data_IF_946252602141
#
_entry.id   IF_946252602141
#
_cell.length_a   1.000
_cell.length_b   1.000
_cell.length_c   1.000
_cell.angle_alpha   90.00
_cell.angle_beta   90.00
_cell.angle_gamma   90.00
#
_symmetry.space_group_name_H-M   'P 1'
#
loop_
_entity.id
_entity.type
_entity.pdbx_description
1 polymer ?
#
# COMPACT_ATOMS: atom_id res chain seq x y z
N UNK A 1 -9.80 -11.21 30.18
CA UNK A 1 -10.45 -11.43 31.65
C UNK A 1 -9.72 -12.54 32.18
N UNK A 2 -10.13 -12.07 33.62
CA UNK A 2 -9.26 -13.20 34.37
C UNK A 2 -9.48 -14.49 34.47
N UNK A 3 -10.93 -14.56 34.34
CA UNK A 3 -11.19 -16.56 34.04
C UNK A 3 -10.62 -16.89 32.99
N UNK A 4 -10.25 -16.17 31.72
CA UNK A 4 -9.34 -16.58 31.23
C UNK A 4 -7.91 -16.71 30.86
N UNK A 5 -7.51 -16.08 31.66
CA UNK A 5 -6.25 -15.69 32.43
C UNK A 5 -5.80 -17.08 33.30
N UNK A 6 -7.03 -17.55 34.11
CA UNK A 6 -6.58 -18.21 35.38
C UNK A 6 -6.47 -19.74 34.46
N UNK A 7 -7.01 -19.90 32.97
CA UNK A 7 -7.39 -20.96 32.40
C UNK A 7 -6.03 -21.19 31.60
N UNK A 8 -5.50 -20.36 30.96
CA UNK A 8 -4.48 -20.45 30.28
C UNK A 8 -3.00 -20.07 30.90
N UNK A 9 -3.14 -19.12 32.19
CA UNK A 9 -1.76 -18.60 32.36
C UNK A 9 -1.41 -17.67 32.26
N UNK A 10 -0.82 -17.38 30.84
CA UNK A 10 -0.28 -16.30 30.12
C UNK A 10 -1.19 -16.31 28.67
N UNK A 11 -1.21 -14.94 28.60
CA UNK A 11 -1.33 -14.68 27.00
C UNK A 11 -0.78 -15.29 25.83
N UNK A 12 -1.50 -16.13 25.09
CA UNK A 12 -1.58 -16.99 24.15
C UNK A 12 -2.52 -16.95 22.71
N UNK A 13 -2.54 -17.11 21.59
CA UNK A 13 -3.47 -17.60 20.38
C UNK A 13 -4.96 -17.55 21.22
N UNK A 14 -5.21 -18.68 21.84
CA UNK A 14 -6.26 -19.57 21.81
C UNK A 14 -7.11 -18.90 23.14
N UNK A 15 -6.26 -18.28 24.22
CA UNK A 15 -6.98 -17.62 24.63
C UNK A 15 -7.33 -15.89 24.37
N UNK A 16 -6.98 -15.39 23.21
CA UNK A 16 -7.01 -14.45 22.49
C UNK A 16 -8.51 -14.51 21.95
N UNK A 17 -8.14 -15.72 21.08
CA UNK A 17 -9.54 -16.17 20.28
C UNK A 17 -11.09 -16.66 20.95
N UNK A 18 -10.72 -17.00 22.00
CA UNK A 18 -11.72 -17.64 23.44
C UNK A 18 -12.12 -16.23 23.97
N UNK A 19 -11.17 -14.88 24.48
CA UNK A 19 -11.60 -13.73 24.87
C UNK A 19 -12.62 -13.30 23.12
N UNK A 20 -12.04 -13.28 22.23
CA UNK A 20 -12.83 -12.45 21.44
C UNK A 20 -14.28 -13.00 20.83
N UNK A 21 -14.64 -14.31 21.20
CA UNK A 21 -15.49 -15.12 20.95
C UNK A 21 -16.76 -14.80 21.76
N UNK A 22 -16.20 -14.70 23.19
CA UNK A 22 -16.89 -14.46 24.15
C UNK A 22 -17.86 -13.10 23.95
N UNK A 23 -16.77 -12.07 23.60
CA UNK A 23 -17.37 -10.72 23.27
C UNK A 23 -18.10 -10.95 22.00
N UNK A 24 -17.97 -11.52 21.08
CA UNK A 24 -18.68 -11.38 19.82
C UNK A 24 -20.43 -12.27 20.22
N UNK A 25 -20.18 -13.25 21.39
CA UNK A 25 -21.87 -13.64 21.57
C UNK A 25 -22.59 -12.90 22.32
N UNK A 26 -21.31 -11.59 23.44
CA UNK A 26 -22.50 -11.04 24.05
C UNK A 26 -23.35 -9.85 23.06
N UNK A 27 -22.36 -9.69 22.00
CA UNK A 27 -23.20 -8.74 21.00
C UNK A 27 -24.20 -9.73 20.27
N UNK A 28 -23.81 -10.46 20.01
CA UNK A 28 -25.09 -11.24 19.10
C UNK A 28 -26.38 -11.30 20.20
N UNK A 29 -26.16 -11.71 21.32
CA UNK A 29 -27.18 -11.85 22.02
C UNK A 29 -28.30 -10.86 22.75
N UNK A 30 -27.33 -9.38 22.46
CA UNK A 30 -28.19 -8.44 22.33
C UNK A 30 -28.28 -7.84 21.33
N UNK A 31 -28.12 -8.85 20.04
CA UNK A 31 -29.39 -8.37 18.74
C UNK A 31 -28.41 -7.34 18.08
N UNK A 32 -26.86 -7.21 18.03
CA UNK A 32 -25.80 -6.44 17.59
C UNK A 32 -25.11 -7.10 16.73
N UNK A 33 -24.99 -7.60 15.61
CA UNK A 33 -24.14 -8.20 14.58
C UNK A 33 -23.41 -7.41 13.51
N UNK A 34 -23.40 -6.07 13.42
CA UNK A 34 -22.55 -5.40 12.56
C UNK A 34 -21.87 -4.56 13.54
N UNK A 35 -20.79 -5.80 13.94
CA UNK A 35 -18.93 -5.16 14.91
C UNK A 35 -18.19 -6.01 13.43
N UNK A 36 -16.93 -5.58 13.68
CA UNK A 36 -15.79 -5.79 13.13
C UNK A 36 -14.77 -6.53 14.71
N UNK A 37 -14.37 -6.89 14.74
CA UNK A 37 -13.02 -7.95 15.61
C UNK A 37 -11.92 -7.83 15.57
N UNK A 38 -11.36 -7.21 16.46
CA UNK A 38 -9.48 -6.83 17.17
C UNK A 38 -9.01 -7.41 17.56
N UNK A 39 -8.17 -8.16 17.13
CA UNK A 39 -7.32 -9.30 18.47
C UNK A 39 -5.55 -9.00 18.26
N UNK A 40 -5.20 -7.58 18.90
CA UNK A 40 -4.40 -7.04 18.75
C UNK A 40 -3.18 -7.67 20.00
N UNK A 41 -1.54 -8.06 19.66
CA UNK A 41 -1.14 -7.60 20.80
C UNK A 41 0.51 -6.96 20.24
N UNK A 42 1.52 -6.48 21.13
CA UNK A 42 2.49 -6.17 20.97
C UNK A 42 3.74 -7.20 20.20
N UNK A 43 3.32 -8.48 20.11
CA UNK A 43 4.31 -9.23 19.67
C UNK A 43 3.79 -10.26 18.46
N UNK A 44 4.51 -9.67 17.21
CA UNK A 44 4.36 -9.72 16.09
C UNK A 44 3.30 -11.21 15.89
N UNK A 45 4.34 -12.32 16.27
CA UNK A 45 4.02 -13.84 16.05
C UNK A 45 2.50 -14.04 16.77
N UNK A 46 2.36 -13.99 18.04
CA UNK A 46 0.97 -13.91 19.03
C UNK A 46 0.11 -13.40 17.68
N UNK A 47 0.38 -11.63 17.37
CA UNK A 47 -0.89 -11.25 16.47
C UNK A 47 -1.37 -12.25 15.54
N UNK A 48 -0.29 -12.50 14.71
CA UNK A 48 -1.05 -13.54 13.32
C UNK A 48 -1.19 -14.26 13.65
N UNK A 49 -0.91 -15.44 14.85
CA UNK A 49 -1.25 -16.69 15.17
C UNK A 49 -2.73 -16.27 15.32
N UNK A 50 -3.10 -15.07 16.67
CA UNK A 50 -4.60 -15.18 17.08
C UNK A 50 -5.01 -14.34 15.76
N UNK A 51 -4.70 -13.78 14.65
CA UNK A 51 -5.80 -13.50 14.09
C UNK A 51 -6.24 -14.75 12.99
N UNK A 52 -5.41 -15.26 12.81
CA UNK A 52 -5.01 -17.08 12.09
C UNK A 52 -6.29 -17.41 12.75
N UNK A 53 -6.10 -18.29 13.81
CA UNK A 53 -6.73 -19.07 14.39
C UNK A 53 -8.38 -18.19 14.44
N UNK A 54 -8.00 -16.86 14.54
CA UNK A 54 -9.74 -16.10 14.56
C UNK A 54 -10.54 -16.41 13.52
N UNK A 55 -9.89 -16.02 12.19
CA UNK A 55 -10.03 -16.27 11.25
C UNK A 55 -10.84 -17.78 10.72
N UNK A 56 -10.43 -18.76 11.10
CA UNK A 56 -10.92 -19.96 10.95
C UNK A 56 -12.45 -20.20 12.01
N UNK A 57 -12.31 -19.42 12.98
CA UNK A 57 -12.93 -19.84 14.40
C UNK A 57 -14.53 -18.86 14.01
N UNK A 58 -14.50 -17.85 13.08
CA UNK A 58 -15.78 -17.02 13.08
C UNK A 58 -15.82 -16.26 11.50
N UNK A 59 -16.66 -15.63 10.94
CA UNK A 59 -16.50 -14.66 9.58
C UNK A 59 -16.77 -13.28 9.88
N UNK A 60 -16.63 -12.94 11.13
CA UNK A 60 -16.76 -11.44 11.16
C UNK A 60 -15.34 -10.86 10.63
N UNK A 61 -15.78 -9.65 10.30
CA UNK A 61 -14.60 -8.69 9.43
C UNK A 61 -13.86 -8.64 10.40
N UNK A 62 -12.43 -8.29 10.02
CA UNK A 62 -11.35 -8.63 11.15
C UNK A 62 -10.90 -7.15 10.73
N UNK A 63 -10.29 -6.51 11.95
CA UNK A 63 -9.10 -5.26 11.90
C UNK A 63 -8.17 -5.44 12.30
N UNK A 64 -7.33 -5.45 11.62
CA UNK A 64 -6.22 -6.29 11.66
C UNK A 64 -5.19 -4.79 12.46
N UNK A 65 -3.76 -4.78 13.43
CA UNK A 65 -2.87 -4.00 13.40
C UNK A 65 -2.28 -5.10 14.58
N UNK A 66 -0.95 -4.38 14.60
CA UNK A 66 0.26 -4.31 15.90
C UNK A 66 0.09 -3.91 16.78
N UNK A 67 -0.16 -3.44 17.86
CA UNK A 67 -0.42 -2.22 18.90
C UNK A 67 1.07 -2.34 19.45
N UNK A 68 1.28 -0.92 20.44
CA UNK A 68 2.53 -0.71 20.45
C UNK A 68 3.73 -0.93 19.87
N UNK A 69 3.49 -0.85 18.80
CA UNK A 69 4.51 -1.28 17.18
C UNK A 69 6.36 -0.45 17.91
N UNK A 70 5.81 0.84 18.40
CA UNK A 70 7.36 1.72 18.46
C UNK A 70 7.37 2.94 17.68
N UNK A 71 8.59 3.47 17.55
CA UNK A 71 8.75 4.70 16.88
C UNK A 71 8.79 4.29 14.84
N UNK A 72 8.92 5.62 14.58
CA UNK A 72 8.19 5.34 13.27
C UNK A 72 9.08 4.32 12.81
N UNK A 73 10.53 3.84 12.44
CA UNK A 73 11.42 3.12 11.77
C UNK A 73 10.91 1.20 12.16
N UNK A 74 11.17 0.98 13.77
CA UNK A 74 11.07 -0.40 14.24
C UNK A 74 9.37 -0.24 14.15
N UNK A 75 8.19 0.13 14.47
CA UNK A 75 6.66 0.24 14.40
C UNK A 75 6.84 -0.15 12.84
N UNK A 76 6.82 0.60 11.64
CA UNK A 76 6.57 0.63 10.42
C UNK A 76 6.79 -1.15 9.98
N UNK A 77 8.27 -1.53 10.55
CA UNK A 77 9.08 -2.72 9.86
C UNK A 77 7.81 -3.76 11.08
N UNK A 78 7.22 -3.55 12.37
CA UNK A 78 6.69 -5.00 12.84
C UNK A 78 5.13 -4.71 12.66
N UNK A 79 5.01 -3.85 11.85
CA UNK A 79 3.30 -3.35 11.24
C UNK A 79 3.46 -3.89 9.58
N UNK A 80 4.57 -4.12 8.93
CA UNK A 80 4.38 -4.26 7.85
C UNK A 80 4.67 -5.86 8.20
N UNK A 81 5.07 -6.93 8.68
CA UNK A 81 5.42 -7.92 9.16
C UNK A 81 3.65 -8.57 9.49
N UNK A 82 3.28 -8.11 10.54
CA UNK A 82 2.34 -8.43 11.15
C UNK A 82 0.76 -8.35 10.06
N UNK A 83 0.65 -7.21 9.54
CA UNK A 83 -0.77 -6.67 8.65
C UNK A 83 -0.36 -7.41 7.23
N UNK A 84 0.88 -7.20 7.05
CA UNK A 84 1.33 -7.77 5.73
C UNK A 84 1.14 -8.87 5.62
N UNK A 85 1.75 -10.03 6.73
CA UNK A 85 1.58 -11.36 6.24
C UNK A 85 0.01 -11.67 6.67
N UNK A 86 -0.70 -11.45 7.41
CA UNK A 86 -2.15 -11.60 7.58
C UNK A 86 -2.94 -10.97 6.14
N UNK A 87 -2.76 -10.00 5.39
CA UNK A 87 -3.04 -9.90 4.35
C UNK A 87 -2.76 -10.57 2.94
N UNK A 88 -1.57 -10.81 2.75
CA UNK A 88 -0.84 -12.07 2.17
C UNK A 88 -1.88 -13.43 2.42
N UNK A 89 -1.79 -13.58 3.33
CA UNK A 89 -2.73 -14.82 3.13
C UNK A 89 -4.10 -14.57 3.50
N UNK A 90 -5.01 -13.34 2.82
CA UNK A 90 -6.43 -13.29 2.36
C UNK A 90 -6.76 -12.66 3.83
N UNK A 91 -6.30 -12.84 4.77
CA UNK A 91 -6.84 -12.47 6.35
C UNK A 91 -6.95 -11.15 6.20
N UNK A 92 -8.24 -10.07 6.54
CA UNK A 92 -8.41 -8.87 7.62
C UNK A 92 -9.00 -7.77 5.91
N UNK A 93 -9.67 -7.40 7.01
CA UNK A 93 -11.23 -5.92 6.12
C UNK A 93 -10.75 -4.97 6.11
N UNK A 94 -10.03 -4.69 7.70
CA UNK A 94 -9.61 -3.29 7.91
C UNK A 94 -8.11 -3.13 8.15
N UNK A 95 -7.51 -2.19 8.40
CA UNK A 95 -6.24 -2.40 9.25
C UNK A 95 -5.95 -1.28 10.13
N UNK A 96 -4.74 -0.96 11.22
CA UNK A 96 -4.53 0.19 11.87
C UNK A 96 -2.73 -0.18 11.82
N UNK A 97 -2.23 1.21 11.43
CA UNK A 97 -0.06 0.91 12.03
C UNK A 97 -0.47 1.95 13.02
N UNK A 98 -0.11 1.68 13.53
CA UNK A 98 -0.01 2.44 15.67
C UNK A 98 1.93 2.26 15.53
N UNK A 99 1.83 3.90 15.66
CA UNK A 99 3.35 4.30 15.85
C UNK A 99 3.53 5.42 16.74
N UNK A 100 4.84 5.54 17.13
CA UNK A 100 5.24 6.55 18.18
C UNK A 100 6.07 7.69 17.38
N UNK A 101 4.72 8.72 16.53
CA UNK A 101 5.36 8.89 15.10
C UNK A 101 3.76 9.88 15.08
N UNK A 102 4.46 10.73 13.97
CA UNK A 102 2.91 11.57 13.49
C UNK A 102 1.97 10.72 12.74
N UNK A 103 0.68 11.11 13.22
CA UNK A 103 -0.36 10.64 12.90
C UNK A 103 -0.46 10.03 10.98
N UNK A 104 -0.15 11.60 10.96
CA UNK A 104 0.00 11.25 9.29
C UNK A 104 0.88 9.81 8.81
N UNK A 105 2.41 9.82 9.09
CA UNK A 105 3.11 8.56 9.21
C UNK A 105 2.28 7.37 9.22
N UNK A 106 0.92 7.02 10.03
CA UNK A 106 0.23 5.50 10.21
C UNK A 106 -0.79 5.52 8.71
N UNK A 107 -0.79 6.61 8.42
CA UNK A 107 -1.31 6.50 7.05
C UNK A 107 -0.31 6.54 6.01
N UNK A 108 0.46 6.72 5.96
CA UNK A 108 1.42 7.22 5.01
C UNK A 108 2.37 5.44 4.85
N UNK A 109 2.51 4.39 5.80
CA UNK A 109 2.49 3.15 6.41
C UNK A 109 1.82 2.21 5.83
N UNK A 110 0.28 2.60 6.04
CA UNK A 110 -0.86 1.69 5.94
C UNK A 110 -1.41 1.33 4.55
N UNK A 111 -0.76 2.63 3.81
CA UNK A 111 -1.00 2.76 1.91
C UNK A 111 0.47 2.36 1.66
N UNK A 112 1.16 2.62 2.01
CA UNK A 112 2.70 1.33 1.86
C UNK A 112 2.63 -0.28 2.01
N UNK A 113 2.06 -0.59 2.73
CA UNK A 113 1.87 -1.85 3.20
C UNK A 113 0.91 -2.63 1.95
N UNK A 114 -0.29 -1.66 1.95
CA UNK A 114 -1.35 -2.08 0.87
C UNK A 114 -0.68 -2.28 -0.79
N UNK A 115 -0.51 -0.76 -0.85
CA UNK A 115 0.95 -0.97 -2.25
C UNK A 115 1.75 -1.99 -2.51
N UNK A 116 2.74 -2.34 -1.37
CA UNK A 116 3.76 -3.07 -1.40
C UNK A 116 3.20 -5.09 -1.58
N UNK A 117 1.50 -5.09 -1.34
CA UNK A 117 0.81 -6.40 -1.78
C UNK A 117 0.14 -6.12 -2.98
N UNK A 118 -0.18 -5.35 -3.39
CA UNK A 118 -0.76 -4.78 -4.39
C UNK A 118 -2.45 -4.74 -4.16
N UNK A 119 -2.43 -4.40 -3.27
CA UNK A 119 -4.02 -4.41 -2.70
C UNK A 119 -4.78 -3.29 -2.98
N UNK A 120 -4.17 -1.90 -2.84
CA UNK A 120 -4.50 -0.73 -2.62
C UNK A 120 -3.60 0.03 -3.57
N UNK A 121 -3.60 0.69 -4.73
CA UNK A 121 -2.70 1.53 -5.19
C UNK A 121 -3.40 3.27 -4.87
N UNK A 122 -2.35 4.01 -4.48
CA UNK A 122 -2.44 5.40 -4.21
C UNK A 122 -0.88 6.29 -4.22
N UNK A 123 -0.83 6.87 -5.19
CA UNK A 123 0.72 7.95 -5.31
C UNK A 123 1.37 7.39 -6.25
N UNK A 124 2.62 7.49 -6.38
CA UNK A 124 3.48 7.38 -7.48
C UNK A 124 4.30 6.17 -6.10
N UNK A 125 4.48 5.38 -7.13
CA UNK A 125 5.14 4.11 -6.45
C UNK A 125 6.70 3.94 -7.32
N UNK A 126 7.72 4.62 -6.19
CA UNK A 126 9.11 5.32 -6.99
C UNK A 126 9.82 3.42 -6.94
N UNK A 127 10.30 2.75 -7.76
CA UNK A 127 10.91 1.51 -7.91
C UNK A 127 12.40 2.18 -8.23
N UNK A 128 13.39 1.74 -7.62
CA UNK A 128 15.08 2.90 -7.66
C UNK A 128 15.62 1.00 -7.37
N UNK A 129 17.37 1.25 -7.89
CA UNK A 129 18.29 0.79 -7.95
C UNK A 129 19.09 0.57 -6.49
N UNK A 130 19.83 -0.32 -5.48
CA UNK A 130 20.79 0.19 -5.31
C UNK A 130 21.53 1.20 -5.59
N UNK A 131 22.11 2.26 -5.01
CA UNK A 131 23.58 2.57 -5.10
C UNK A 131 25.06 2.25 -5.84
N UNK A 132 25.46 1.85 -7.05
CA UNK A 132 26.46 0.96 -7.08
C UNK A 132 27.64 1.68 -8.13
N UNK A 133 28.75 0.87 -8.43
CA UNK A 133 29.90 1.94 -9.20
C UNK A 133 29.19 1.72 -10.64
N UNK A 134 28.36 1.68 -11.03
CA UNK A 134 27.47 1.41 -12.54
C UNK A 134 26.73 2.76 -12.98
N UNK A 135 26.23 3.53 -11.77
CA UNK A 135 25.16 4.61 -11.54
C UNK A 135 25.81 5.43 -12.15
N UNK A 136 25.14 6.54 -12.95
CA UNK A 136 25.58 7.36 -13.71
C UNK A 136 25.26 8.68 -13.31
N UNK A 137 24.39 8.29 -12.43
CA UNK A 137 23.98 10.00 -11.32
C UNK A 137 23.98 9.57 -10.02
N UNK A 138 23.43 10.64 -9.22
CA UNK A 138 23.58 10.26 -8.02
C UNK A 138 21.89 9.99 -7.14
N UNK A 139 21.41 8.44 -7.47
CA UNK A 139 20.29 7.57 -7.85
C UNK A 139 19.58 8.03 -6.34
N UNK A 140 20.25 7.97 -5.15
CA UNK A 140 19.97 8.12 -3.94
C UNK A 140 19.25 9.52 -3.67
N UNK A 141 20.23 10.21 -3.90
CA UNK A 141 19.58 11.76 -3.71
C UNK A 141 18.52 12.19 -4.90
N UNK A 142 18.82 11.33 -6.19
CA UNK A 142 17.53 11.76 -6.60
C UNK A 142 16.16 11.45 -6.52
N UNK A 143 16.21 9.71 -5.82
CA UNK A 143 14.86 9.26 -5.08
C UNK A 143 14.62 10.14 -4.27
N UNK A 144 15.41 10.47 -2.65
CA UNK A 144 15.22 11.22 -1.95
C UNK A 144 14.35 12.65 -2.43
N UNK A 145 14.62 13.30 -3.23
CA UNK A 145 13.88 14.54 -3.65
C UNK A 145 12.61 14.29 -4.23
N UNK A 146 12.46 12.97 -5.51
CA UNK A 146 11.52 12.94 -6.22
C UNK A 146 10.40 12.63 -5.20
N UNK A 147 10.64 11.59 -4.19
CA UNK A 147 9.94 11.29 -3.53
C UNK A 147 9.19 11.87 -2.82
N UNK A 148 10.22 13.21 -2.25
CA UNK A 148 9.55 14.61 -1.22
C UNK A 148 8.52 14.98 -2.11
N UNK A 149 8.66 15.45 -3.50
CA UNK A 149 8.04 16.44 -4.68
C UNK A 149 6.86 15.90 -4.86
N UNK A 150 6.83 14.32 -5.35
CA UNK A 150 5.73 13.70 -5.76
C UNK A 150 4.87 12.61 -4.94
N UNK A 151 4.88 13.33 -3.10
CA UNK A 151 4.39 12.96 -2.09
C UNK A 151 2.27 13.59 -2.14
N UNK A 152 2.21 14.47 -3.25
CA UNK A 152 0.72 15.25 -3.61
C UNK A 152 0.58 14.48 -4.07
N UNK A 153 1.06 13.67 -5.51
CA UNK A 153 0.21 13.18 -6.24
C UNK A 153 -0.27 11.77 -5.62
N UNK A 154 -1.91 11.66 -5.95
CA UNK A 154 -2.51 10.61 -5.28
C UNK A 154 -2.92 9.39 -6.40
N UNK A 155 -2.66 9.87 -7.72
CA UNK A 155 -2.94 9.39 -8.84
C UNK A 155 -1.79 7.88 -8.65
N UNK A 156 -2.62 6.85 -8.60
CA UNK A 156 -1.86 5.04 -9.06
C UNK A 156 -0.82 5.64 -9.96
N UNK A 157 0.36 5.28 -9.97
CA UNK A 157 1.18 4.88 -11.16
C UNK A 157 2.59 4.61 -11.00
N UNK A 158 3.30 3.89 -11.79
CA UNK A 158 4.89 3.68 -11.44
C UNK A 158 5.85 4.63 -12.07
N UNK A 159 7.00 5.07 -11.47
CA UNK A 159 8.46 5.47 -12.19
C UNK A 159 9.48 4.54 -11.30
N UNK A 160 9.90 4.52 -12.59
CA UNK A 160 11.74 3.44 -12.33
C UNK A 160 12.76 4.17 -12.39
N UNK A 161 13.77 4.54 -11.70
CA UNK A 161 15.12 5.34 -11.58
C UNK A 161 15.79 4.62 -11.33
N UNK A 162 16.78 4.52 -12.20
CA UNK A 162 17.78 3.10 -12.61
C UNK A 162 19.01 3.75 -12.94
N UNK A 163 20.02 4.02 -12.08
CA UNK A 163 21.06 4.58 -12.37
C UNK A 163 22.31 4.49 -13.72
N UNK A 164 21.78 3.08 -14.22
CA UNK A 164 22.88 2.39 -15.41
C UNK A 164 21.99 1.81 -16.81
N UNK A 165 22.04 1.50 -17.42
CA UNK A 165 21.73 0.74 -18.66
C UNK A 165 21.52 -0.76 -18.69
N UNK A 166 22.48 -1.25 -17.26
CA UNK A 166 22.33 -2.68 -17.26
C UNK A 166 20.56 -2.99 -16.76
N UNK A 167 20.42 -2.38 -16.09
CA UNK A 167 19.02 -2.79 -15.66
C UNK A 167 17.87 -1.88 -16.15
N UNK A 168 18.38 -0.82 -16.23
CA UNK A 168 17.13 0.65 -16.53
C UNK A 168 16.21 0.27 -17.22
N UNK A 169 16.62 -0.06 -18.49
CA UNK A 169 15.62 -0.39 -19.90
C UNK A 169 14.63 -1.84 -19.30
N UNK A 170 14.90 -2.69 -18.83
CA UNK A 170 13.89 -3.78 -18.15
C UNK A 170 13.01 -3.39 -16.90
N UNK A 171 13.86 -2.64 -16.10
CA UNK A 171 12.64 -1.81 -15.68
C UNK A 171 11.70 -0.83 -15.71
N UNK A 172 12.53 -0.05 -17.10
CA UNK A 172 11.24 0.82 -17.40
C UNK A 172 10.54 0.58 -18.17
N UNK A 173 10.49 -0.76 -19.04
CA UNK A 173 9.31 -1.42 -19.64
C UNK A 173 8.38 -2.03 -18.91
N UNK A 174 8.09 -1.80 -17.42
CA UNK A 174 7.33 -2.11 -16.92
C UNK A 174 6.69 -1.14 -15.78
N UNK A 175 6.91 -0.04 -16.25
CA UNK A 175 6.86 1.66 -15.65
C UNK A 175 6.09 2.44 -16.28
N UNK A 176 5.34 3.14 -15.76
CA UNK A 176 4.44 4.76 -16.59
C UNK A 176 5.49 5.47 -17.10
N UNK A 177 6.66 5.77 -16.25
CA UNK A 177 8.05 6.76 -16.52
C UNK A 177 8.84 5.65 -15.74
N UNK A 178 9.83 6.39 -17.19
CA UNK A 178 11.17 5.60 -16.92
C UNK A 178 12.31 5.99 -17.25
N UNK A 179 13.30 6.01 -16.16
CA UNK A 179 14.57 6.96 -16.05
C UNK A 179 15.99 6.40 -16.08
N UNK A 180 16.56 6.39 -16.84
CA UNK A 180 17.81 5.21 -16.77
C UNK A 180 18.95 6.12 -17.11
N UNK A 181 20.24 6.02 -16.22
CA UNK A 181 21.36 6.86 -16.00
C UNK A 181 22.40 5.73 -17.09
N UNK A 182 22.51 7.13 -18.58
CA UNK A 182 23.79 7.01 -19.50
C UNK A 182 24.71 7.40 -19.22
N UNK A 183 25.24 7.07 -20.09
CA UNK A 183 27.34 7.42 -20.41
C UNK A 183 27.31 8.48 -21.10
N UNK A 184 28.27 9.47 -20.21
CA UNK A 184 29.10 10.96 -20.54
C UNK A 184 27.74 11.58 -20.41
N UNK A 185 27.13 12.01 -19.14
CA UNK A 185 26.08 12.62 -18.61
C UNK A 185 24.44 12.83 -19.95
N UNK A 186 24.29 11.69 -20.77
CA UNK A 186 22.66 11.79 -20.72
C UNK A 186 22.52 10.67 -20.65
N UNK A 187 21.16 10.50 -20.09
CA UNK A 187 20.09 9.37 -19.37
C UNK A 187 19.35 9.21 -20.32
N UNK A 188 18.34 8.01 -20.22
CA UNK A 188 16.98 7.88 -21.26
C UNK A 188 16.22 7.86 -19.94
N UNK A 189 14.87 8.62 -20.95
CA UNK A 189 13.46 8.74 -20.00
C UNK A 189 12.50 7.44 -21.08
N UNK A 190 11.67 6.61 -20.19
CA UNK A 190 11.04 6.23 -21.38
C UNK A 190 9.53 6.54 -20.43
N UNK A 191 8.53 6.51 -21.61
CA UNK A 191 7.05 6.43 -21.29
C UNK A 191 6.45 5.58 -21.93
N UNK A 192 5.61 4.50 -20.70
CA UNK A 192 4.92 3.38 -20.96
C UNK A 192 5.69 2.23 -21.42
N UNK A 193 6.81 2.35 -20.86
CA UNK A 193 7.89 1.48 -21.15
C UNK A 193 8.61 1.25 -22.53
N UNK A 194 7.98 2.53 -23.56
CA UNK A 194 8.97 2.80 -24.73
C UNK A 194 10.07 3.84 -24.20
N UNK A 195 11.02 4.34 -25.14
CA UNK A 195 12.28 5.42 -25.28
C UNK A 195 11.85 6.25 -26.12
N UNK A 196 11.57 7.55 -24.76
CA UNK A 196 10.86 8.97 -25.36
C UNK A 196 12.34 9.51 -25.94
N UNK A 197 13.03 10.26 -25.24
CA UNK A 197 13.81 11.29 -25.13
C UNK A 197 15.17 10.95 -24.44
N UNK A 198 15.98 11.82 -24.50
CA UNK A 198 17.06 12.11 -23.52
C UNK A 198 17.09 13.32 -23.08
N UNK A 199 17.68 13.36 -21.55
CA UNK A 199 18.07 13.82 -21.30
C UNK A 199 19.65 13.97 -20.36
N UNK A 200 20.20 15.43 -20.38
CA UNK A 200 21.44 15.36 -19.29
C UNK A 200 21.16 15.74 -17.69
N UNK A 201 22.50 15.76 -17.58
CA UNK A 201 22.63 15.86 -15.76
C UNK A 201 21.83 17.27 -15.32
N UNK A 202 22.11 18.14 -15.88
CA UNK A 202 21.25 19.43 -15.42
C UNK A 202 19.25 19.46 -15.60
N UNK A 203 19.10 19.71 -14.27
CA UNK A 203 17.57 19.58 -13.92
C UNK A 203 16.72 17.84 -14.35
N UNK A 204 17.54 17.07 -13.90
CA UNK A 204 17.01 15.82 -13.77
C UNK A 204 15.91 15.41 -13.00
N UNK A 205 15.57 16.10 -11.79
CA UNK A 205 14.65 16.11 -10.95
C UNK A 205 13.50 16.76 -11.03
N UNK A 206 14.03 18.23 -11.64
CA UNK A 206 12.80 19.08 -12.36
C UNK A 206 11.75 18.34 -13.45
N UNK A 207 12.68 17.91 -14.44
CA UNK A 207 11.84 17.37 -15.62
C UNK A 207 11.55 15.73 -15.19
N UNK A 208 11.81 15.63 -14.29
CA UNK A 208 10.74 13.85 -13.77
C UNK A 208 9.42 14.32 -13.12
N UNK A 209 10.04 15.42 -12.39
CA UNK A 209 8.56 15.52 -11.69
C UNK A 209 7.67 16.28 -12.74
N UNK A 210 8.07 16.95 -13.55
CA UNK A 210 7.07 17.67 -14.85
C UNK A 210 6.23 16.69 -15.48
N UNK A 211 7.44 15.56 -15.90
CA UNK A 211 6.71 14.32 -16.55
C UNK A 211 6.04 13.35 -15.34
N UNK A 212 6.02 13.37 -14.56
CA UNK A 212 5.16 12.19 -13.66
C UNK A 212 3.61 12.80 -13.50
N UNK A 213 4.19 14.15 -13.22
CA UNK A 213 2.85 15.24 -13.06
C UNK A 213 1.75 15.43 -14.53
N UNK A 214 2.42 15.62 -15.59
CA UNK A 214 1.53 15.34 -16.63
C UNK A 214 1.34 13.76 -16.94
N UNK A 215 1.97 13.00 -16.67
CA UNK A 215 1.26 11.41 -16.85
C UNK A 215 0.03 11.61 -15.74
N UNK A 216 0.05 11.99 -14.68
CA UNK A 216 -0.85 11.68 -13.81
C UNK A 216 -2.31 12.11 -14.01
N UNK A 217 -2.00 13.54 -14.85
CA UNK A 217 -3.04 14.29 -15.45
C UNK A 217 -3.10 13.42 -16.48
N UNK A 218 -3.00 12.72 -17.30
CA UNK A 218 -3.18 12.01 -18.10
C UNK A 218 -4.27 10.93 -17.73
N UNK A 219 -3.62 9.96 -17.07
CA UNK A 219 -4.34 8.81 -16.16
C UNK A 219 -5.75 9.50 -15.36
N UNK A 220 -5.49 10.48 -14.81
CA UNK A 220 -6.92 10.71 -14.19
C UNK A 220 -7.78 11.14 -15.50
N UNK A 221 -7.50 11.75 -16.08
CA UNK A 221 -8.56 11.83 -17.87
C UNK A 221 -9.03 10.92 -18.40
N UNK A 222 -8.08 10.37 -18.23
CA UNK A 222 -8.34 8.51 -19.01
C UNK A 222 -9.86 7.90 -18.06
N UNK A 223 -9.46 7.62 -16.89
CA UNK A 223 -10.32 7.38 -15.99
C UNK A 223 -11.65 7.92 -15.61
N UNK A 224 -11.34 9.77 -16.06
CA UNK A 224 -12.77 10.13 -15.64
C UNK A 224 -13.49 10.18 -16.86
N UNK A 225 -13.03 9.81 -18.57
CA UNK A 225 -13.35 9.55 -19.68
C UNK A 225 -14.35 8.03 -19.31
N UNK A 226 -13.66 6.86 -19.19
CA UNK A 226 -14.33 5.22 -18.93
C UNK A 226 -15.18 5.47 -17.89
N UNK A 227 -15.31 6.25 -16.56
CA UNK A 227 -16.33 6.38 -16.25
C UNK A 227 -17.30 7.05 -16.15
N UNK A 228 -17.58 7.99 -17.10
CA UNK A 228 -18.17 9.02 -17.50
C UNK A 228 -19.06 7.87 -18.82
N UNK A 229 -18.15 6.91 -19.53
CA UNK A 229 -18.86 6.18 -20.76
C UNK A 229 -19.54 5.20 -19.87
N UNK A 230 -19.06 4.44 -18.76
CA UNK A 230 -20.11 3.97 -17.91
C UNK A 230 -21.16 4.16 -17.82
N UNK A 231 -21.12 5.10 -16.54
CA UNK A 231 -22.42 6.03 -16.49
C UNK A 231 -23.27 6.00 -17.47
N UNK A 232 -22.93 7.03 -18.23
CA UNK A 232 -23.77 6.77 -19.79
C UNK A 232 -24.24 5.51 -20.49
N UNK A 233 -23.76 4.28 -20.04
CA UNK A 233 -24.46 3.22 -20.57
C UNK A 233 -25.03 2.49 -19.66
N UNK A 234 -25.08 2.69 -18.44
CA UNK A 234 -25.66 2.46 -17.14
C UNK A 234 -27.26 2.77 -17.33
N UNK A 235 -27.20 4.44 -17.13
CA UNK A 235 -27.92 5.28 -17.62
C UNK A 235 -29.23 5.27 -18.36
N UNK A 236 -28.77 4.70 -19.70
CA UNK A 236 -29.00 4.19 -20.94
C UNK A 236 -30.14 2.63 -20.76
N UNK A 237 -30.26 1.89 -19.55
CA UNK A 237 -30.92 0.72 -19.39
C UNK A 237 -31.96 1.07 -18.51
N UNK A 238 -32.49 1.79 -18.32
CA UNK A 238 -33.96 1.66 -17.07
C UNK A 238 -35.00 1.85 -18.41
N UNK A 239 -35.50 0.59 -18.14
CA UNK A 239 -36.25 -0.20 -18.78
C UNK A 239 -37.54 1.10 -18.58
N UNK A 240 -38.61 1.36 -19.98
CA UNK A 240 -39.73 1.66 -19.98
C UNK A 240 -40.60 0.71 -19.37
N UNK A 241 -41.14 0.62 -18.28
CA UNK A 241 -42.10 -0.93 -17.82
C UNK A 241 -43.72 -0.20 -17.83
N UNK A 242 -44.54 -0.19 -18.80
CA UNK A 242 -45.55 -0.88 -18.95
C UNK A 242 -46.70 -0.08 -18.25
N UNK A 243 -47.39 0.85 -18.82
CA UNK A 243 -48.63 1.12 -18.66
C UNK A 243 -49.24 -0.46 -18.98
N UNK A 244 -50.08 -0.49 -18.40
CA UNK A 244 -51.84 -1.65 -19.13
C UNK A 244 -52.12 -2.27 -18.15
#
# INVERSE_FOLDING_TARGET
EREVLERYGEPCPEAMVESALNHARILEDEDFTEFKISCKASDVFLAVAAYTALAEACDYPLHLGVTEAGGLRSGTIKSSIGIGSLLWAGIGDTIRVSLSADPVEEVKVGFDILKSLGLRHRGVNVISCPSCARQQFEVIKTVEVLEKRLAHITTPMTVSVIGCVVNGPGEALMTDVGFTGGGRGTHQVYINGLPDHRLKDDNIVDHLVELVEAKAAEIEAAKAAEEAEIEAASGAKAPAAAAS
#
